data_IF_812976682811
#
_entry.id   IF_812976682811
#
_cell.length_a   1.000
_cell.length_b   1.000
_cell.length_c   1.000
_cell.angle_alpha   90.00
_cell.angle_beta   90.00
_cell.angle_gamma   90.00
#
_symmetry.space_group_name_H-M   'P 1'
#
loop_
_entity.id
_entity.type
_entity.pdbx_description
1 polymer ?
#
# COMPACT_ATOMS: atom_id res chain seq x y z
N UNK A 1 -10.25 1.22 -1.71
CA UNK A 1 -10.89 2.29 -2.59
C UNK A 1 -10.68 3.25 -3.08
N UNK A 2 -10.57 4.38 -2.81
CA UNK A 2 -9.86 5.84 -3.03
C UNK A 2 -8.15 5.76 -2.68
N UNK A 3 -7.61 6.94 -2.81
CA UNK A 3 -6.20 7.03 -2.77
C UNK A 3 -5.87 7.59 -0.94
N UNK A 4 -4.76 6.50 -0.39
CA UNK A 4 -4.87 7.14 1.19
C UNK A 4 -6.26 7.53 1.82
N UNK A 5 -7.29 6.48 1.32
CA UNK A 5 -8.83 6.65 1.80
C UNK A 5 -8.95 6.33 3.53
N UNK A 6 -7.75 5.65 3.97
CA UNK A 6 -8.09 5.91 5.87
C UNK A 6 -7.67 6.48 6.37
N UNK A 7 -6.54 7.56 5.87
CA UNK A 7 -5.99 9.26 6.53
C UNK A 7 -7.30 9.84 6.14
N UNK A 8 -7.19 10.02 4.47
CA UNK A 8 -7.94 10.93 4.19
C UNK A 8 -6.03 11.43 2.93
N UNK A 9 -6.37 11.32 1.88
CA UNK A 9 -5.26 11.80 0.71
C UNK A 9 -4.67 13.25 1.16
N UNK A 10 -5.29 14.24 1.47
CA UNK A 10 -4.86 15.69 1.83
C UNK A 10 -4.53 15.60 3.38
N UNK A 11 -3.76 15.49 4.54
CA UNK A 11 -3.15 15.22 5.26
C UNK A 11 -2.36 15.76 5.16
N UNK A 12 -1.37 15.97 3.81
CA UNK A 12 0.23 17.02 3.90
C UNK A 12 0.86 16.61 4.80
N UNK A 13 1.25 17.79 5.94
CA UNK A 13 2.52 17.60 6.84
C UNK A 13 2.36 16.51 8.09
N UNK A 14 1.05 16.27 7.88
CA UNK A 14 1.11 14.95 9.16
C UNK A 14 1.13 13.59 8.51
N UNK A 15 1.50 13.50 7.45
CA UNK A 15 2.70 12.64 6.61
C UNK A 15 3.60 12.38 7.26
N UNK A 16 4.12 13.56 8.34
CA UNK A 16 5.45 13.44 8.98
C UNK A 16 5.18 13.16 10.05
N UNK A 17 4.14 12.95 10.46
CA UNK A 17 4.01 12.77 12.25
C UNK A 17 3.38 11.11 11.91
N UNK A 18 4.51 10.06 13.07
CA UNK A 18 4.14 9.18 12.79
C UNK A 18 2.90 8.57 13.91
N UNK A 19 1.78 9.02 14.34
CA UNK A 19 0.96 9.27 15.09
C UNK A 19 -0.31 9.04 13.50
N UNK A 20 0.55 9.71 12.21
CA UNK A 20 -0.79 9.38 11.15
C UNK A 20 -0.69 7.91 10.50
N UNK A 21 0.78 7.17 10.87
CA UNK A 21 1.03 5.68 10.67
C UNK A 21 0.60 4.68 11.37
N UNK A 22 0.28 5.50 12.65
CA UNK A 22 -0.11 4.15 14.14
C UNK A 22 -1.09 4.38 13.97
N UNK A 23 -2.24 5.24 13.97
CA UNK A 23 -3.21 5.45 14.08
C UNK A 23 -4.09 4.88 12.46
N UNK A 24 -3.33 4.85 11.13
CA UNK A 24 -3.91 4.13 10.22
C UNK A 24 -3.91 2.18 10.69
N UNK A 25 -2.91 2.33 11.28
CA UNK A 25 -3.16 0.90 11.36
C UNK A 25 -4.12 0.25 12.75
N UNK A 26 -4.28 1.11 13.18
CA UNK A 26 -5.38 1.27 14.40
C UNK A 26 -6.85 0.45 13.49
N UNK A 27 -7.15 1.66 12.72
CA UNK A 27 -8.34 2.50 12.04
C UNK A 27 -8.43 0.80 10.96
N UNK A 28 -6.90 0.50 10.58
CA UNK A 28 -7.00 -0.73 9.70
C UNK A 28 -7.31 -2.02 10.81
N UNK A 29 -6.82 -2.36 11.36
CA UNK A 29 -7.05 -3.02 12.61
C UNK A 29 -8.74 -3.53 12.66
N UNK A 30 -9.31 -2.06 13.13
CA UNK A 30 -11.20 -1.93 13.59
C UNK A 30 -11.57 -2.64 11.83
N UNK A 31 -11.25 -2.37 11.03
CA UNK A 31 -11.88 -3.03 9.69
C UNK A 31 -11.70 -4.41 9.49
N UNK A 32 -10.40 -4.97 9.80
CA UNK A 32 -10.52 -6.57 10.06
C UNK A 32 -11.00 -7.12 10.89
N UNK A 33 -10.44 -6.57 12.24
CA UNK A 33 -11.48 -6.87 13.38
C UNK A 33 -13.35 -6.92 13.18
N UNK A 34 -13.90 -5.88 12.35
CA UNK A 34 -15.27 -6.02 12.03
C UNK A 34 -15.57 -7.27 11.25
N UNK A 35 -14.86 -7.28 10.16
CA UNK A 35 -15.66 -9.23 9.80
C UNK A 35 -15.62 -8.35 7.95
N UNK A 36 -15.73 -7.32 7.88
CA UNK A 36 -16.48 -6.55 6.49
C UNK A 36 -15.41 -7.25 5.60
N UNK A 37 -13.95 -8.18 5.98
CA UNK A 37 -13.30 -7.91 4.96
C UNK A 37 -13.36 -9.78 4.59
N UNK A 38 -14.32 -10.61 5.46
CA UNK A 38 -14.32 -12.11 4.76
C UNK A 38 -15.14 -12.28 3.72
N UNK A 39 -14.59 -12.95 2.58
CA UNK A 39 -15.47 -13.54 1.48
C UNK A 39 -14.60 -12.21 0.47
N UNK A 40 -14.24 -11.37 0.92
CA UNK A 40 -13.99 -10.23 -0.26
C UNK A 40 -12.76 -9.89 -0.05
N UNK A 41 -12.73 -9.71 -1.52
CA UNK A 41 -10.65 -8.88 -1.82
C UNK A 41 -10.87 -7.71 -1.38
N UNK A 42 -10.16 -6.78 -0.45
CA UNK A 42 -10.40 -5.62 0.05
C UNK A 42 -8.92 -4.56 -0.20
N UNK A 43 -8.70 -3.46 -1.52
CA UNK A 43 -7.82 -2.89 -1.79
C UNK A 43 -8.03 -1.85 -0.72
N UNK A 44 -7.07 -1.64 0.17
CA UNK A 44 -7.43 -0.40 0.92
C UNK A 44 -6.17 0.70 0.60
N UNK A 45 -6.33 1.78 0.91
CA UNK A 45 -5.08 2.78 0.79
C UNK A 45 -4.73 3.35 2.51
N UNK A 46 -3.36 3.58 2.26
CA UNK A 46 -2.56 3.80 3.68
C UNK A 46 -1.60 4.43 3.26
N UNK A 47 -0.91 5.15 4.65
CA UNK A 47 0.48 5.43 4.56
C UNK A 47 1.37 4.50 5.06
N UNK A 48 2.23 3.79 4.76
CA UNK A 48 3.12 2.39 5.25
C UNK A 48 4.59 2.96 5.64
N UNK A 49 5.22 2.66 6.72
CA UNK A 49 6.59 2.84 6.99
C UNK A 49 7.53 1.85 6.85
N UNK A 50 8.06 1.48 6.20
CA UNK A 50 8.80 0.80 5.66
C UNK A 50 10.65 0.44 5.82
N UNK A 51 11.14 0.61 6.80
CA UNK A 51 12.40 0.43 6.69
C UNK A 51 13.11 1.90 6.89
N UNK A 52 11.82 2.62 7.91
CA UNK A 52 12.19 4.16 8.41
C UNK A 52 11.92 4.94 6.97
N UNK A 53 11.83 4.56 5.44
CA UNK A 53 10.93 5.32 4.78
C UNK A 53 9.64 5.32 4.33
N UNK A 54 8.89 6.48 4.30
CA UNK A 54 7.22 6.53 4.32
C UNK A 54 7.07 6.46 2.81
N UNK A 55 5.70 5.63 2.69
CA UNK A 55 5.20 5.65 1.48
C UNK A 55 4.00 5.59 0.94
N UNK A 56 3.47 6.05 0.17
CA UNK A 56 2.11 6.04 0.01
C UNK A 56 1.23 4.23 -0.54
N UNK A 57 0.64 3.40 0.12
CA UNK A 57 0.69 2.05 -0.15
C UNK A 57 -0.81 1.90 -0.42
N UNK A 58 -1.27 0.92 -1.13
CA UNK A 58 -2.24 -0.25 -0.94
C UNK A 58 -2.19 -1.33 -0.29
N UNK A 59 -2.59 -1.71 1.15
CA UNK A 59 -2.98 -3.08 1.77
C UNK A 59 -4.21 -3.97 1.49
N UNK A 60 -3.70 -4.98 0.70
CA UNK A 60 -4.69 -5.33 0.22
C UNK A 60 -5.30 -6.97 1.20
N UNK A 61 -6.48 -6.78 1.64
CA UNK A 61 -6.37 -7.55 2.95
C UNK A 61 -7.99 -8.87 1.79
N UNK A 62 -7.94 -10.27 2.45
CA UNK A 62 -8.82 -11.17 2.35
C UNK A 62 -9.28 -11.39 3.34
N UNK A 63 -10.40 -11.89 3.85
CA UNK A 63 -10.49 -12.84 4.90
C UNK A 63 -10.16 -12.71 5.77
N UNK A 64 -9.66 -11.54 6.40
CA UNK A 64 -9.13 -10.72 7.34
C UNK A 64 -7.89 -10.98 7.69
N UNK A 65 -7.01 -11.27 6.75
CA UNK A 65 -5.40 -11.46 6.88
C UNK A 65 -5.20 -10.52 5.77
N UNK A 66 -4.07 -9.86 5.83
CA UNK A 66 -3.31 -9.00 5.03
C UNK A 66 -2.52 -9.58 3.98
N UNK A 67 -2.97 -10.05 2.64
CA UNK A 67 -2.11 -10.87 1.96
C UNK A 67 -1.13 -10.00 0.85
N UNK A 68 -0.67 -8.26 0.90
CA UNK A 68 0.41 -7.69 0.66
C UNK A 68 -0.10 -6.53 0.49
N UNK A 69 1.23 -5.67 0.65
CA UNK A 69 1.33 -3.82 0.42
C UNK A 69 2.27 -3.72 -0.67
N UNK A 70 0.93 -2.79 -1.56
CA UNK A 70 1.89 -2.55 -2.67
C UNK A 70 2.19 -0.74 -2.09
N UNK A 71 3.54 -0.58 -2.32
CA UNK A 71 3.80 1.03 -2.79
C UNK A 71 3.52 1.33 -3.55
N UNK A 72 3.59 2.73 -4.21
CA UNK A 72 3.07 3.42 -4.98
C UNK A 72 4.35 3.73 -5.38
N UNK A 73 4.81 3.46 -6.68
CA UNK A 73 6.52 3.52 -7.55
C UNK A 73 6.40 5.00 -8.39
N UNK A 74 5.32 5.83 -8.43
CA UNK A 74 5.30 7.12 -9.27
C UNK A 74 4.52 8.10 -8.75
N UNK A 75 5.40 9.16 -8.18
CA UNK A 75 4.91 10.13 -7.35
C UNK A 75 4.09 11.59 -8.28
N UNK A 76 2.82 11.80 -7.90
CA UNK A 76 2.45 13.26 -8.13
C UNK A 76 3.35 14.40 -7.69
N UNK A 77 3.94 15.22 -8.41
CA UNK A 77 4.53 16.36 -7.99
C UNK A 77 4.43 17.70 -8.41
N UNK A 78 3.72 17.55 -9.05
CA UNK A 78 3.05 18.97 -10.20
C UNK A 78 2.50 19.83 -9.90
N UNK A 79 2.08 20.91 -10.33
CA UNK A 79 0.79 21.35 -9.90
C UNK A 79 0.45 21.68 -8.02
N UNK A 80 -0.60 21.30 -7.87
CA UNK A 80 -0.83 21.01 -6.54
C UNK A 80 -0.59 20.02 -6.07
N UNK A 81 0.38 18.91 -6.49
CA UNK A 81 0.87 17.87 -5.75
C UNK A 81 2.40 18.02 -5.20
N UNK A 82 2.36 17.49 -4.54
CA UNK A 82 4.01 17.37 -3.43
C UNK A 82 4.41 16.12 -3.09
N UNK A 83 3.77 14.83 -3.30
CA UNK A 83 3.76 13.88 -2.68
C UNK A 83 5.44 13.61 -2.58
N UNK A 84 6.39 13.77 -2.56
CA UNK A 84 7.63 13.63 -2.88
C UNK A 84 8.02 14.60 -1.34
N UNK A 85 7.29 15.49 -1.03
CA UNK A 85 7.83 15.96 0.29
C UNK A 85 7.45 15.16 1.45
N UNK A 86 6.45 14.01 1.51
CA UNK A 86 6.03 13.10 2.73
C UNK A 86 6.17 11.59 2.29
N UNK A 87 6.27 10.98 1.11
CA UNK A 87 6.60 9.70 0.85
C UNK A 87 7.97 10.02 -0.05
N UNK A 88 8.27 8.58 -0.46
CA UNK A 88 9.15 8.12 -1.36
C UNK A 88 8.92 7.29 -2.52
N UNK A 89 9.10 7.52 -3.80
CA UNK A 89 8.85 6.36 -4.64
C UNK A 89 9.27 4.79 -4.05
N UNK A 90 8.45 3.98 -4.58
CA UNK A 90 9.39 2.58 -4.38
C UNK A 90 10.30 2.35 -5.48
N UNK A 91 11.07 1.98 -5.43
CA UNK A 91 12.61 1.64 -6.10
C UNK A 91 12.47 0.58 -6.72
N UNK A 92 12.33 0.71 -8.53
CA UNK A 92 12.62 -0.08 -9.39
C UNK A 92 13.75 0.27 -10.36
N UNK A 93 14.52 -0.95 -10.25
CA UNK A 93 15.74 -1.04 -10.93
C UNK A 93 15.34 -0.96 -12.33
N UNK A 94 16.01 -0.07 -13.27
CA UNK A 94 15.64 0.40 -14.24
C UNK A 94 16.23 -0.75 -15.57
N UNK A 95 17.47 -0.90 -15.00
CA UNK A 95 18.50 -2.33 -15.37
C UNK A 95 17.85 -3.21 -15.42
N UNK A 96 17.08 -4.08 -14.56
CA UNK A 96 16.45 -5.40 -14.45
C UNK A 96 14.87 -5.62 -15.30
N UNK A 97 14.80 -6.30 -16.14
CA UNK A 97 13.11 -6.56 -16.40
C UNK A 97 12.34 -6.46 -15.21
N UNK A 98 10.69 -5.95 -14.87
CA UNK A 98 9.96 -5.97 -14.31
C UNK A 98 9.86 -5.03 -13.24
N UNK A 99 9.29 -5.10 -11.82
CA UNK A 99 9.11 -4.47 -10.92
C UNK A 99 9.98 -4.88 -9.45
N UNK A 100 10.95 -5.27 -9.98
CA UNK A 100 12.02 -5.86 -8.94
C UNK A 100 11.52 -6.65 -7.95
N UNK A 101 12.63 -6.82 -7.09
CA UNK A 101 11.88 -8.09 -5.89
C UNK A 101 10.97 -7.79 -4.65
N UNK A 102 10.27 -8.76 -4.68
CA UNK A 102 9.17 -8.69 -3.28
C UNK A 102 9.99 -8.83 -1.74
N UNK A 103 9.47 -7.69 -0.85
CA UNK A 103 10.20 -7.57 0.44
C UNK A 103 9.34 -8.31 1.48
N UNK A 104 10.13 -8.65 2.34
CA UNK A 104 9.23 -8.85 3.82
C UNK A 104 9.05 -7.85 4.12
N UNK A 105 7.83 -7.54 4.76
CA UNK A 105 7.46 -6.39 5.78
C UNK A 105 6.62 -6.72 7.11
N UNK A 106 7.52 -6.55 8.32
CA UNK A 106 6.88 -7.02 9.35
C UNK A 106 5.67 -5.72 9.89
N UNK A 107 4.37 -6.71 9.96
CA UNK A 107 3.29 -5.89 10.71
C UNK A 107 3.40 -5.62 12.14
N UNK A 108 2.91 -4.31 12.26
CA UNK A 108 2.64 -3.88 13.80
C UNK A 108 2.48 -4.88 14.65
N UNK A 109 2.45 -5.28 16.16
CA UNK A 109 2.20 -5.82 16.79
C UNK A 109 0.79 -5.94 16.99
N UNK A 110 0.00 -5.02 16.71
CA UNK A 110 -1.61 -5.44 17.04
C UNK A 110 -2.12 -5.85 16.15
N UNK A 111 -1.61 -5.72 14.87
CA UNK A 111 -1.99 -6.47 13.43
C UNK A 111 -1.18 -7.32 13.44
N UNK A 112 -0.45 -8.21 13.99
CA UNK A 112 0.15 -9.71 14.31
C UNK A 112 -0.90 -10.20 15.14
N UNK A 113 -1.50 -9.90 15.99
CA UNK A 113 -1.87 -10.77 17.35
C UNK A 113 -3.30 -10.83 17.15
N UNK A 114 -3.90 -10.05 15.69
CA UNK A 114 -5.55 -9.70 15.15
C UNK A 114 -5.32 -10.87 13.70
N UNK A 115 -4.20 -10.93 12.91
CA UNK A 115 -4.14 -11.53 11.66
C UNK A 115 -3.45 -12.70 12.07
N UNK A 116 -2.51 -13.43 12.93
CA UNK A 116 -1.76 -14.39 13.51
C UNK A 116 -0.76 -14.05 12.32
N UNK A 117 -0.42 -12.83 11.64
CA UNK A 117 0.61 -13.11 10.55
C UNK A 117 1.56 -12.20 11.10
N UNK A 118 3.03 -12.52 10.87
CA UNK A 118 4.12 -11.75 11.30
C UNK A 118 4.40 -10.80 10.27
N UNK A 119 4.94 -11.36 9.30
CA UNK A 119 5.37 -10.42 7.95
C UNK A 119 3.88 -10.98 6.97
N UNK A 120 4.43 -10.08 6.14
CA UNK A 120 3.83 -10.15 4.91
C UNK A 120 4.73 -9.43 3.79
N UNK A 121 4.29 -9.62 2.07
CA UNK A 121 5.42 -9.52 0.78
C UNK A 121 4.43 -8.33 0.70
N UNK A 122 5.66 -6.98 0.54
CA UNK A 122 5.53 -5.45 -0.22
C UNK A 122 6.42 -5.30 -1.39
N UNK A 123 5.75 -4.55 -2.13
CA UNK A 123 6.01 -4.84 -3.23
C UNK A 123 5.05 -4.48 -4.49
N UNK A 124 5.79 -4.45 -5.80
CA UNK A 124 4.71 -4.52 -7.03
C UNK A 124 4.23 -6.13 -7.48
N UNK A 125 3.37 -6.74 -7.04
CA UNK A 125 2.51 -7.55 -7.47
C UNK A 125 1.08 -7.80 -8.16
N UNK A 126 0.85 -8.72 -8.62
CA UNK A 126 -0.68 -9.69 -9.16
C UNK A 126 -0.78 -10.44 -7.57
N UNK A 127 -2.19 -10.66 -7.83
CA UNK A 127 -2.72 -11.18 -6.99
C UNK A 127 -3.40 -12.67 -8.22
N UNK A 128 -2.84 -13.79 -7.94
CA UNK A 128 -3.31 -14.69 -9.03
C UNK A 128 -4.63 -15.58 -8.11
N UNK A 129 -5.92 -15.25 -8.52
CA UNK A 129 -6.71 -16.13 -8.06
C UNK A 129 -7.50 -17.54 -9.03
N UNK A 130 -8.61 -17.91 -8.64
CA UNK A 130 -8.92 -19.19 -9.56
C UNK A 130 -8.81 -19.12 -10.84
N UNK A 131 -9.89 -17.75 -11.15
CA UNK A 131 -10.73 -17.82 -12.28
C UNK A 131 -10.23 -16.26 -12.76
N UNK A 132 -9.33 -15.56 -12.43
CA UNK A 132 -8.29 -14.44 -12.67
C UNK A 132 -7.16 -14.02 -11.80
N UNK A 133 -6.24 -12.68 -12.36
CA UNK A 133 -5.53 -12.32 -11.63
C UNK A 133 -5.70 -10.47 -11.70
N UNK A 134 -5.19 -10.39 -10.36
CA UNK A 134 -5.76 -8.93 -10.02
C UNK A 134 -4.31 -8.05 -9.74
N UNK A 135 -3.93 -6.77 -10.45
CA UNK A 135 -3.03 -6.26 -9.97
C UNK A 135 -3.62 -4.85 -9.58
N UNK A 136 -2.90 -3.74 -9.34
CA UNK A 136 -3.51 -2.36 -8.61
C UNK A 136 -2.61 -1.22 -9.13
N UNK A 137 -2.94 0.09 -9.76
CA UNK A 137 -2.52 0.71 -10.51
C UNK A 137 -2.52 2.10 -9.20
N UNK A 138 -2.30 2.76 -9.25
CA UNK A 138 -2.32 4.29 -7.95
C UNK A 138 -2.02 5.25 -8.90
N UNK A 139 -3.47 5.91 -9.16
CA UNK A 139 -3.60 7.61 -9.44
C UNK A 139 -3.13 7.80 -10.67
N UNK A 140 -1.80 8.86 -10.12
CA UNK A 140 -0.69 9.11 -11.09
C UNK A 140 -0.13 8.24 -12.58
N UNK A 141 0.28 6.90 -11.34
CA UNK A 141 0.72 5.77 -12.27
C UNK A 141 0.17 5.37 -13.60
N UNK A 142 -0.82 5.63 -14.07
CA UNK A 142 -2.05 5.66 -14.92
C UNK A 142 -1.21 6.24 -16.65
N UNK A 143 -1.09 7.66 -15.94
CA UNK A 143 -0.26 8.35 -17.14
C UNK A 143 0.82 8.20 -17.24
N UNK A 144 1.80 7.63 -16.66
CA UNK A 144 3.15 7.46 -16.79
C UNK A 144 3.50 6.71 -17.97
N UNK A 145 4.78 7.04 -18.71
CA UNK A 145 4.88 6.75 -20.04
C UNK A 145 5.55 5.13 -19.92
N UNK A 146 5.95 4.43 -18.70
CA UNK A 146 5.70 3.45 -18.40
C UNK A 146 4.83 2.60 -17.23
N UNK A 147 3.76 2.79 -17.96
CA UNK A 147 2.61 2.74 -16.62
C UNK A 147 2.64 1.07 -16.42
N UNK A 148 2.39 0.51 -14.86
CA UNK A 148 2.08 -0.87 -14.94
C UNK A 148 1.33 -1.77 -15.38
N UNK A 149 0.45 -0.95 -16.35
CA UNK A 149 -0.68 -1.99 -17.09
C UNK A 149 -0.20 -2.04 -18.57
N UNK A 150 1.27 -1.79 -18.83
CA UNK A 150 1.72 -2.28 -20.35
C UNK A 150 2.78 -3.51 -19.72
N UNK A 151 3.45 -3.91 -18.61
CA UNK A 151 4.51 -4.80 -18.52
C UNK A 151 3.66 -5.92 -17.55
#
# INVERSE_FOLDING_TARGET
GPELEITGYGCEDFFLENDTFLHSWECLGEVIKSGVTQDILCDIGMPVMHRNVAYNCRVICLNGKIIGIRPKFYLANDGNYREMRYFTPWYIDPSKPGFGEIEEYFLPTRVQQLTGQVKVPMGIFAISALDTAVSFETCEELFTPQAPHIQ
#
